data_IF_827851196548
#
_entry.id   IF_827851196548
#
_cell.length_a   1.000
_cell.length_b   1.000
_cell.length_c   1.000
_cell.angle_alpha   90.00
_cell.angle_beta   90.00
_cell.angle_gamma   90.00
#
_symmetry.space_group_name_H-M   'P 1'
#
loop_
_entity.id
_entity.type
_entity.pdbx_description
1 polymer ?
#
# COMPACT_ATOMS: atom_id res chain seq x y z
N UNK A 1 -25.16 -6.40 -1.82
CA UNK A 1 -23.69 -7.22 -2.27
C UNK A 1 -22.66 -6.26 -1.68
N UNK A 2 -21.91 -7.19 -0.36
CA UNK A 2 -20.59 -6.31 -0.08
C UNK A 2 -19.41 -7.48 -1.26
N UNK A 3 -19.05 -6.93 -2.22
CA UNK A 3 -18.38 -7.31 -3.53
C UNK A 3 -16.67 -7.08 -3.20
N UNK A 4 -16.19 -7.67 -2.22
CA UNK A 4 -14.68 -7.31 -1.70
C UNK A 4 -13.56 -7.97 -2.88
N UNK A 5 -13.66 -6.24 -3.49
CA UNK A 5 -13.36 -6.27 -4.91
C UNK A 5 -11.72 -5.80 -4.49
N UNK A 6 -11.35 -5.34 -3.28
CA UNK A 6 -10.14 -5.61 -2.88
C UNK A 6 -9.96 -6.84 -1.94
N UNK A 7 -8.50 -7.37 -1.46
CA UNK A 7 -8.77 -8.24 -0.68
C UNK A 7 -8.15 -9.75 -1.33
N UNK A 8 -7.04 -9.20 -2.68
CA UNK A 8 -6.87 -10.80 -3.26
C UNK A 8 -5.40 -10.72 -3.11
N UNK A 9 -4.74 -12.23 -2.86
CA UNK A 9 -3.96 -12.79 -2.75
C UNK A 9 -2.95 -12.95 -3.74
N UNK A 10 -3.46 -13.23 -4.70
CA UNK A 10 -2.94 -13.09 -6.58
C UNK A 10 -3.02 -11.63 -6.86
N UNK A 11 -1.91 -11.36 -7.37
CA UNK A 11 -2.28 -9.83 -8.08
C UNK A 11 -1.36 -10.14 -9.49
N UNK A 12 -2.77 -10.15 -10.64
CA UNK A 12 -2.29 -10.65 -11.64
C UNK A 12 -2.84 -9.47 -12.77
N UNK A 13 -2.66 -9.04 -14.12
CA UNK A 13 -3.43 -7.94 -14.97
C UNK A 13 -5.24 -8.47 -14.43
N UNK A 14 -5.51 -8.92 -14.64
CA UNK A 14 -7.15 -9.29 -13.97
C UNK A 14 -7.41 -8.82 -12.80
N UNK A 15 -6.99 -9.50 -11.68
CA UNK A 15 -6.79 -8.31 -10.82
C UNK A 15 -6.76 -7.09 -10.34
N UNK A 16 -5.77 -6.78 -11.21
CA UNK A 16 -5.15 -5.78 -10.84
C UNK A 16 -5.79 -4.55 -11.74
N UNK A 17 -6.28 -5.08 -13.20
CA UNK A 17 -7.55 -4.11 -13.88
C UNK A 17 -8.92 -3.79 -12.91
N UNK A 18 -9.35 -5.25 -12.44
CA UNK A 18 -10.70 -5.01 -11.93
C UNK A 18 -10.31 -3.64 -10.17
N UNK A 19 -9.24 -4.37 -9.55
CA UNK A 19 -8.99 -3.11 -8.68
C UNK A 19 -8.94 -1.80 -8.61
N UNK A 20 -8.66 -1.50 -10.30
CA UNK A 20 -8.61 -0.21 -10.19
C UNK A 20 -9.71 0.84 -10.93
N UNK A 21 -10.48 -0.68 -11.29
CA UNK A 21 -11.90 -0.02 -11.75
C UNK A 21 -12.67 -0.13 -11.02
N UNK A 22 -12.92 -0.56 -9.92
CA UNK A 22 -13.43 -0.17 -8.89
C UNK A 22 -13.12 0.98 -8.14
N UNK A 23 -12.15 1.19 -7.63
CA UNK A 23 -11.07 2.55 -6.83
C UNK A 23 -11.39 3.46 -7.48
N UNK A 24 -11.27 3.59 -8.75
CA UNK A 24 -12.35 5.08 -9.33
C UNK A 24 -13.78 5.31 -9.31
N UNK A 25 -14.22 4.88 -8.68
CA UNK A 25 -15.96 4.25 -8.34
C UNK A 25 -16.53 4.68 -7.00
N UNK A 26 -15.56 4.41 -5.98
CA UNK A 26 -15.87 4.54 -4.94
C UNK A 26 -15.63 5.64 -4.00
N UNK A 27 -16.02 5.74 -2.87
CA UNK A 27 -16.13 7.21 -2.09
C UNK A 27 -14.57 7.15 -1.96
N UNK A 28 -13.58 8.61 -1.25
CA UNK A 28 -12.94 8.53 -0.75
C UNK A 28 -12.19 7.73 0.32
N UNK A 29 -13.07 7.57 1.05
CA UNK A 29 -12.81 6.89 2.55
C UNK A 29 -12.80 5.21 2.40
N UNK A 30 -13.60 4.65 1.05
CA UNK A 30 -13.39 3.80 0.64
C UNK A 30 -12.13 3.21 -0.08
N UNK A 31 -11.87 4.24 -1.07
CA UNK A 31 -10.61 4.27 -1.80
C UNK A 31 -9.39 4.02 -0.82
N UNK A 32 -9.19 4.49 0.36
CA UNK A 32 -8.35 4.83 1.55
C UNK A 32 -8.30 3.23 2.03
N UNK A 33 -9.26 3.18 2.48
CA UNK A 33 -9.30 1.34 2.83
C UNK A 33 -8.89 0.43 1.89
N UNK A 34 -9.64 0.69 0.94
CA UNK A 34 -9.11 -0.55 -0.10
C UNK A 34 -7.47 -0.41 -0.70
N UNK A 35 -6.80 0.62 -0.82
CA UNK A 35 -5.17 0.90 -0.89
C UNK A 35 -3.93 0.05 0.16
N UNK A 36 -4.55 0.33 1.61
CA UNK A 36 -3.81 -0.47 2.56
C UNK A 36 -4.36 -1.56 2.83
N UNK A 37 -5.54 -2.07 3.29
CA UNK A 37 -5.84 -3.12 2.59
C UNK A 37 -5.30 -4.57 2.00
N UNK A 38 -4.96 -3.71 0.59
CA UNK A 38 -4.98 -4.74 -0.47
C UNK A 38 -2.99 -4.74 -0.37
N UNK A 39 -2.64 -3.24 0.12
CA UNK A 39 -1.10 -3.53 0.56
C UNK A 39 -0.37 -4.65 1.36
N UNK A 40 -1.61 -4.52 2.35
CA UNK A 40 -1.13 -4.94 3.86
C UNK A 40 -0.90 -6.78 3.03
N UNK A 41 -2.01 -7.24 2.14
CA UNK A 41 -2.48 -8.68 1.99
C UNK A 41 -1.16 -9.11 1.13
N UNK A 42 -0.69 -7.98 -0.12
CA UNK A 42 0.48 -8.50 -0.94
C UNK A 42 1.76 -8.46 -0.21
N UNK A 43 2.17 -8.32 1.10
CA UNK A 43 3.12 -7.62 1.70
C UNK A 43 3.54 -9.12 2.23
N UNK A 44 2.66 -10.11 2.18
CA UNK A 44 2.67 -10.77 3.11
C UNK A 44 2.98 -12.08 2.15
N UNK A 45 3.32 -11.83 0.50
CA UNK A 45 3.71 -12.39 -0.63
C UNK A 45 5.19 -12.33 -0.32
N UNK A 46 6.08 -13.41 -1.24
CA UNK A 46 7.33 -13.66 -1.33
C UNK A 46 8.07 -13.60 -2.85
N UNK A 47 6.81 -12.86 -3.83
CA UNK A 47 6.90 -12.58 -5.18
C UNK A 47 7.50 -11.37 -5.34
N UNK A 48 8.47 -10.80 -6.31
CA UNK A 48 9.23 -9.63 -5.89
C UNK A 48 7.93 -8.24 -6.77
N UNK A 49 7.63 -9.09 -7.23
CA UNK A 49 6.53 -8.12 -8.72
C UNK A 49 4.98 -8.03 -7.69
N UNK A 50 5.29 -8.90 -6.91
CA UNK A 50 3.51 -8.45 -6.11
C UNK A 50 3.84 -7.47 -4.64
N UNK A 51 4.92 -7.90 -4.20
CA UNK A 51 5.76 -6.67 -3.37
C UNK A 51 5.31 -4.98 -4.07
N UNK A 52 6.01 -4.88 -5.35
CA UNK A 52 6.23 -3.86 -5.93
C UNK A 52 4.84 -3.30 -6.25
N UNK A 53 3.52 -3.99 -6.60
CA UNK A 53 2.58 -3.79 -6.50
C UNK A 53 1.86 -3.34 -5.34
N UNK A 54 2.33 -3.79 -3.82
CA UNK A 54 1.90 -3.84 -2.82
C UNK A 54 2.82 -2.44 -2.12
N UNK A 55 4.06 -1.65 -2.69
CA UNK A 55 4.97 -0.51 -2.46
C UNK A 55 3.80 0.70 -3.37
N UNK A 56 3.57 0.33 -4.51
CA UNK A 56 2.60 1.06 -5.42
C UNK A 56 1.82 1.42 -4.51
N UNK A 57 0.52 0.85 -4.25
CA UNK A 57 -0.28 0.92 -3.87
C UNK A 57 -0.53 1.60 -2.52
N UNK A 58 0.72 1.49 -1.45
CA UNK A 58 1.05 2.78 -0.48
C UNK A 58 1.53 3.86 -1.14
N UNK A 59 2.15 4.45 -2.22
CA UNK A 59 2.63 5.22 -2.71
C UNK A 59 1.38 5.94 -2.99
N UNK A 60 0.22 5.00 -3.78
CA UNK A 60 -0.90 6.34 -4.43
C UNK A 60 -1.64 6.53 -3.29
N UNK A 61 -1.72 5.88 -1.84
CA UNK A 61 -2.41 6.56 -0.91
C UNK A 61 -1.59 7.52 -0.08
N UNK A 62 -0.13 7.46 0.23
CA UNK A 62 0.73 8.58 0.56
C UNK A 62 0.48 10.00 -0.50
N UNK A 63 -0.19 9.66 -1.68
CA UNK A 63 -0.23 10.94 -2.76
C UNK A 63 -1.43 11.39 -2.20
N UNK A 64 -2.74 10.21 -2.59
CA UNK A 64 -3.82 10.63 -2.60
C UNK A 64 -4.28 10.97 -1.43
N UNK A 65 -4.05 10.49 -0.34
CA UNK A 65 -5.24 10.23 1.02
C UNK A 65 -4.16 10.34 2.35
N UNK A 66 -2.94 11.18 1.99
CA UNK A 66 -2.45 11.34 3.05
C UNK A 66 -2.75 11.72 4.62
N UNK A 67 -2.77 10.64 5.90
CA UNK A 67 -3.49 11.03 6.78
C UNK A 67 -2.45 11.31 7.36
N UNK A 68 -1.99 12.05 9.15
CA UNK A 68 -1.03 12.01 9.86
C UNK A 68 -1.22 11.24 11.12
N UNK A 69 -2.37 9.98 11.40
CA UNK A 69 -2.87 9.35 12.53
C UNK A 69 -2.35 8.31 11.72
N UNK A 70 -2.57 7.92 10.40
CA UNK A 70 -2.34 6.77 9.93
C UNK A 70 -0.80 6.78 9.01
N UNK A 71 -0.04 7.24 8.92
CA UNK A 71 1.11 7.42 7.91
C UNK A 71 2.24 6.82 8.61
N UNK A 72 1.82 6.77 9.42
CA UNK A 72 2.65 5.84 10.73
C UNK A 72 2.73 4.37 10.80
N UNK A 73 1.64 3.78 10.19
CA UNK A 73 1.48 2.47 9.79
C UNK A 73 1.52 2.21 8.74
N UNK A 74 1.20 3.31 7.77
CA UNK A 74 1.97 3.37 6.38
C UNK A 74 3.11 3.15 5.65
N UNK A 75 3.89 3.76 6.07
CA UNK A 75 5.55 4.25 6.59
C UNK A 75 5.70 2.94 6.55
N UNK A 76 5.89 2.37 8.20
CA UNK A 76 6.26 1.55 8.39
C UNK A 76 5.76 -0.28 7.80
N UNK A 77 4.26 0.06 7.08
CA UNK A 77 4.25 -1.50 6.11
C UNK A 77 5.27 -0.87 4.81
N UNK A 78 5.32 0.24 4.56
CA UNK A 78 6.15 0.40 3.12
C UNK A 78 7.61 0.00 3.01
N UNK A 79 8.08 0.60 4.39
CA UNK A 79 9.39 0.29 4.65
C UNK A 79 9.99 -1.90 5.05
N UNK A 80 8.57 -2.32 5.50
CA UNK A 80 8.67 -3.92 5.59
C UNK A 80 8.86 -3.84 4.17
N UNK A 81 7.95 -3.83 2.84
CA UNK A 81 7.73 -4.15 1.32
C UNK A 81 9.11 -3.74 0.74
N UNK A 82 9.46 -2.48 1.16
CA UNK A 82 11.52 -2.31 0.63
C UNK A 82 12.04 -3.50 1.56
N UNK A 83 12.19 -3.42 2.71
CA UNK A 83 13.41 -4.51 3.16
C UNK A 83 12.97 -5.83 2.32
N UNK A 84 11.66 -6.79 2.53
CA UNK A 84 11.58 -7.85 1.66
C UNK A 84 12.03 -7.93 0.23
N UNK A 85 11.81 -6.90 -0.60
CA UNK A 85 11.99 -6.74 -1.89
C UNK A 85 13.54 -6.84 -1.90
N UNK A 86 14.67 -6.44 -0.92
CA UNK A 86 15.96 -6.09 -0.84
C UNK A 86 16.12 -4.40 -0.97
N UNK A 87 15.02 -3.84 -1.29
CA UNK A 87 15.22 -2.36 -1.60
C UNK A 87 15.93 -1.33 -0.38
N UNK A 88 16.78 -1.60 0.21
CA UNK A 88 17.35 -1.14 1.55
C UNK A 88 17.43 0.53 1.93
N UNK A 89 17.63 0.88 0.49
CA UNK A 89 17.71 2.55 0.34
C UNK A 89 16.18 2.87 0.55
N UNK A 90 15.61 2.80 -0.77
CA UNK A 90 14.13 2.67 -0.19
C UNK A 90 13.46 2.89 1.29
N UNK A 91 13.73 1.41 1.70
CA UNK A 91 13.23 1.39 2.94
C UNK A 91 14.17 2.75 4.01
N UNK A 92 15.28 3.06 4.10
CA UNK A 92 15.85 3.86 4.42
C UNK A 92 15.38 5.44 4.61
N UNK A 93 14.62 5.87 3.20
CA UNK A 93 14.41 6.75 2.88
C UNK A 93 12.84 6.74 4.09
N UNK A 94 12.37 5.39 3.83
CA UNK A 94 10.62 5.75 4.85
C UNK A 94 10.54 5.81 5.90
N UNK A 95 12.16 5.43 6.48
CA UNK A 95 12.74 5.30 8.07
C UNK A 95 12.75 6.63 8.45
N UNK A 96 13.37 7.75 7.68
CA UNK A 96 13.39 8.95 7.50
C UNK A 96 12.35 9.78 7.24
N UNK A 97 11.56 9.65 6.83
CA UNK A 97 10.23 9.59 7.27
C UNK A 97 9.49 9.72 8.27
N UNK A 98 9.32 8.82 8.87
CA UNK A 98 8.85 8.03 9.93
C UNK A 98 9.53 8.63 11.00
N UNK A 99 10.48 8.55 11.17
CA UNK A 99 11.24 9.69 12.54
C UNK A 99 10.58 11.25 11.89
N UNK A 100 10.96 11.78 11.01
CA UNK A 100 10.07 13.27 10.83
C UNK A 100 9.02 13.40 11.34
N UNK A 101 8.21 12.29 11.18
CA UNK A 101 6.45 12.45 11.57
C UNK A 101 6.23 12.53 13.39
N UNK A 102 7.45 12.23 14.08
CA UNK A 102 7.77 12.03 15.44
C UNK A 102 8.26 13.18 15.89
N UNK A 103 8.70 14.46 15.15
CA UNK A 103 9.45 15.36 15.56
C UNK A 103 8.39 16.81 15.35
N UNK A 104 7.38 16.67 15.43
CA UNK A 104 5.93 17.58 15.63
C UNK A 104 5.03 17.10 16.05
#
# INVERSE_FOLDING_TARGET
>A
MSTNWYNRSAWNDETHLDFYKNYKLVPKEEQEKALITQAHLLSENKDATVLKAAESLLLLWIANHFDREKAKDVYQLTIKVCKSMGDIDRANQFETYLKSLRRR
#
